data_IF_756990433023
#
_entry.id   IF_756990433023
#
_cell.length_a   1.000
_cell.length_b   1.000
_cell.length_c   1.000
_cell.angle_alpha   90.00
_cell.angle_beta   90.00
_cell.angle_gamma   90.00
#
_symmetry.space_group_name_H-M   'P 1'
#
loop_
_entity.id
_entity.type
_entity.pdbx_description
1 polymer ?
#
# COMPACT_ATOMS: atom_id res chain seq x y z
N UNK A 1 59.48 4.20 52.62
CA UNK A 1 58.59 2.78 51.68
C UNK A 1 58.05 4.18 50.69
N UNK A 2 58.52 4.47 49.14
CA UNK A 2 57.58 4.88 48.38
C UNK A 2 57.03 4.29 47.90
N UNK A 3 55.40 4.44 47.79
CA UNK A 3 54.99 4.04 46.53
C UNK A 3 54.22 4.75 45.86
N UNK A 4 54.62 3.91 44.63
CA UNK A 4 54.66 4.86 42.92
C UNK A 4 53.29 4.50 42.73
N UNK A 5 52.18 5.29 42.42
CA UNK A 5 50.82 4.95 41.81
C UNK A 5 51.32 5.24 40.14
N UNK A 6 51.35 3.69 39.50
CA UNK A 6 51.51 3.93 38.29
C UNK A 6 49.85 4.00 37.46
N UNK A 7 49.71 5.01 36.52
CA UNK A 7 47.99 5.57 35.90
C UNK A 7 48.90 5.08 34.59
N UNK A 8 48.02 4.10 34.22
CA UNK A 8 47.75 3.47 32.67
C UNK A 8 46.72 4.81 32.00
N UNK A 9 47.02 4.71 31.17
CA UNK A 9 45.81 5.31 29.76
C UNK A 9 45.03 4.71 29.72
N UNK A 10 43.81 4.68 29.84
CA UNK A 10 42.79 4.08 28.76
C UNK A 10 42.28 4.61 27.54
N UNK A 11 42.94 4.30 26.28
CA UNK A 11 42.70 4.51 25.24
C UNK A 11 40.90 4.05 24.80
N UNK A 12 39.94 5.46 25.27
CA UNK A 12 38.75 5.20 24.44
C UNK A 12 38.96 5.20 22.92
N UNK A 13 38.59 4.26 22.23
CA UNK A 13 38.38 3.72 21.35
C UNK A 13 36.69 4.02 20.48
N UNK A 14 36.64 5.39 20.61
CA UNK A 14 35.01 5.42 19.50
C UNK A 14 34.71 5.12 18.54
N UNK A 15 34.32 4.01 18.17
CA UNK A 15 33.90 3.31 17.09
C UNK A 15 32.63 4.47 16.93
N UNK A 16 32.89 5.23 15.95
CA UNK A 16 31.49 5.89 14.80
C UNK A 16 30.46 4.85 13.97
N UNK A 17 30.06 4.64 14.55
CA UNK A 17 29.02 3.96 13.38
C UNK A 17 28.22 4.58 12.53
N UNK A 18 29.31 4.67 11.39
CA UNK A 18 28.59 4.88 10.20
C UNK A 18 26.81 4.48 9.76
N UNK A 19 26.23 5.00 10.20
CA UNK A 19 24.72 4.57 9.61
C UNK A 19 24.57 4.57 8.00
N UNK A 20 24.64 3.82 6.80
CA UNK A 20 24.82 3.85 5.94
C UNK A 20 23.37 4.28 5.35
N UNK A 21 23.15 5.80 5.56
CA UNK A 21 21.40 5.53 4.95
C UNK A 21 21.37 5.04 3.90
N UNK A 22 20.82 3.93 3.66
CA UNK A 22 20.33 3.02 1.93
C UNK A 22 19.64 4.18 1.43
N UNK A 23 20.18 4.33 0.16
CA UNK A 23 20.01 4.99 -0.95
C UNK A 23 18.43 4.44 -1.47
N UNK A 24 17.93 4.52 -1.11
CA UNK A 24 16.01 4.59 -2.01
C UNK A 24 16.53 5.13 -3.75
N UNK A 25 16.84 4.04 -4.43
CA UNK A 25 16.34 4.43 -5.78
C UNK A 25 15.01 4.34 -6.56
N UNK A 26 13.97 3.83 -5.52
CA UNK A 26 12.78 3.65 -6.06
C UNK A 26 11.97 4.65 -6.76
N UNK A 27 12.52 5.85 -6.20
CA UNK A 27 11.60 7.25 -6.63
C UNK A 27 11.97 7.32 -7.91
N UNK A 28 13.14 6.93 -9.13
CA UNK A 28 13.42 6.75 -10.33
C UNK A 28 11.92 6.45 -11.21
N UNK A 29 11.70 5.41 -10.47
CA UNK A 29 10.52 4.49 -11.13
C UNK A 29 8.94 5.50 -11.34
N UNK A 30 8.85 6.27 -10.06
CA UNK A 30 7.89 7.39 -9.87
C UNK A 30 8.29 8.70 -10.36
N UNK A 31 9.11 8.90 -10.32
CA UNK A 31 9.71 10.31 -11.63
C UNK A 31 8.11 10.66 -12.44
N UNK A 32 7.63 11.78 -12.11
CA UNK A 32 7.07 12.28 -13.28
C UNK A 32 6.91 13.49 -14.37
N UNK A 33 8.30 13.88 -14.39
CA UNK A 33 9.06 14.79 -14.51
C UNK A 33 8.33 14.27 -15.93
N UNK A 34 9.14 13.29 -16.95
CA UNK A 34 8.00 13.11 -18.06
C UNK A 34 7.21 11.45 -17.74
N UNK A 35 6.32 11.20 -19.17
CA UNK A 35 6.04 9.79 -19.27
C UNK A 35 6.44 8.76 -19.40
N UNK A 36 6.63 7.60 -18.49
CA UNK A 36 7.56 6.78 -18.59
C UNK A 36 7.26 5.82 -19.60
N UNK A 37 7.61 4.87 -20.56
CA UNK A 37 7.63 3.63 -20.68
C UNK A 37 7.46 2.23 -20.60
N UNK A 38 6.39 1.09 -20.60
CA UNK A 38 6.50 0.40 -19.97
C UNK A 38 6.06 -0.74 -20.84
N UNK A 39 7.37 -1.49 -21.67
CA UNK A 39 7.56 -2.66 -22.57
C UNK A 39 7.24 -3.97 -22.01
N UNK A 40 5.91 -4.70 -21.97
CA UNK A 40 6.02 -5.75 -21.66
C UNK A 40 5.76 -7.14 -22.80
N UNK A 41 6.80 -8.04 -22.38
CA UNK A 41 6.73 -9.47 -23.90
C UNK A 41 6.84 -9.95 -23.03
N UNK A 42 5.27 -10.86 -23.38
CA UNK A 42 4.80 -12.18 -22.84
C UNK A 42 4.24 -13.28 -24.41
N UNK A 43 4.47 -14.19 -23.78
CA UNK A 43 4.15 -15.24 -24.69
C UNK A 43 2.40 -15.75 -24.89
N UNK A 44 1.88 -15.34 -26.17
CA UNK A 44 0.36 -15.08 -26.60
C UNK A 44 -0.35 -15.78 -26.38
N UNK A 45 0.16 -17.31 -26.12
CA UNK A 45 -0.87 -17.98 -25.06
C UNK A 45 -0.85 -17.98 -23.59
N UNK A 46 -0.05 -17.39 -22.93
CA UNK A 46 -0.45 -17.01 -21.35
C UNK A 46 -1.32 -15.76 -21.58
N UNK A 47 -0.93 -14.94 -22.21
CA UNK A 47 -1.81 -13.40 -22.51
C UNK A 47 -3.40 -13.84 -22.49
N UNK A 48 -3.32 -14.81 -23.79
CA UNK A 48 -4.84 -15.06 -23.76
C UNK A 48 -4.83 -16.30 -22.53
N UNK A 49 -4.54 -16.93 -21.96
CA UNK A 49 -5.23 -17.50 -21.03
C UNK A 49 -5.52 -16.54 -19.63
N UNK A 50 -4.37 -15.44 -20.02
CA UNK A 50 -4.55 -14.27 -18.69
C UNK A 50 -5.94 -13.95 -18.81
N UNK A 51 -6.37 -13.52 -20.45
CA UNK A 51 -7.93 -13.18 -20.54
C UNK A 51 -8.86 -13.57 -20.41
N UNK A 52 -8.46 -14.82 -20.33
CA UNK A 52 -10.14 -15.93 -20.06
C UNK A 52 -10.15 -16.28 -18.82
N UNK A 53 -9.29 -16.34 -17.85
CA UNK A 53 -9.14 -16.40 -16.45
C UNK A 53 -9.12 -15.36 -15.51
N UNK A 54 -9.60 -13.86 -15.83
CA UNK A 54 -9.62 -12.24 -15.11
C UNK A 54 -9.68 -12.79 -13.73
N UNK A 55 -10.48 -13.60 -13.06
CA UNK A 55 -10.04 -13.81 -11.77
C UNK A 55 -9.09 -14.35 -10.97
N UNK A 56 -7.81 -15.38 -11.81
CA UNK A 56 -7.04 -15.94 -11.24
C UNK A 56 -5.80 -14.89 -10.92
N UNK A 57 -5.05 -15.49 -9.74
CA UNK A 57 -3.93 -14.35 -9.65
C UNK A 57 -2.74 -15.35 -9.76
N UNK A 58 -2.90 -16.09 -11.01
CA UNK A 58 -1.93 -16.74 -11.09
C UNK A 58 -0.58 -15.75 -11.89
N UNK A 59 0.19 -15.91 -12.00
CA UNK A 59 1.40 -15.02 -12.50
C UNK A 59 2.13 -15.92 -13.83
N UNK A 60 2.50 -15.17 -15.15
CA UNK A 60 3.08 -16.10 -16.18
C UNK A 60 4.49 -15.22 -16.26
N UNK A 61 5.20 -15.69 -16.91
CA UNK A 61 6.60 -15.71 -17.63
C UNK A 61 6.26 -14.41 -18.29
N UNK A 62 7.00 -13.24 -17.98
CA UNK A 62 7.24 -12.29 -19.27
C UNK A 62 8.53 -11.57 -18.78
N UNK A 63 9.06 -10.76 -19.93
CA UNK A 63 9.64 -9.35 -19.48
C UNK A 63 9.24 -8.21 -19.88
N UNK A 64 10.14 -7.24 -18.94
CA UNK A 64 8.98 -5.98 -19.10
C UNK A 64 10.89 -5.22 -19.70
N UNK A 65 10.47 -4.16 -20.20
CA UNK A 65 11.77 -3.29 -20.48
C UNK A 65 10.99 -1.64 -20.08
N UNK A 66 11.47 -1.38 -18.81
CA UNK A 66 10.97 0.43 -18.52
C UNK A 66 12.32 1.45 -18.89
N UNK A 67 11.46 2.31 -19.22
CA UNK A 67 12.01 3.09 -19.92
C UNK A 67 11.63 4.68 -19.62
N UNK A 68 12.68 5.82 -19.11
CA UNK A 68 11.90 6.93 -18.44
C UNK A 68 13.27 7.88 -18.80
N UNK A 69 13.68 9.06 -18.13
CA UNK A 69 14.95 10.17 -17.91
C UNK A 69 16.00 9.04 -17.15
N UNK A 70 15.75 8.56 -16.47
CA UNK A 70 16.68 7.61 -15.37
C UNK A 70 17.08 6.50 -15.86
N UNK A 71 16.04 5.62 -16.32
CA UNK A 71 16.05 4.21 -16.51
C UNK A 71 15.78 3.58 -18.40
N UNK A 72 16.68 3.06 -18.75
CA UNK A 72 16.24 2.60 -19.65
C UNK A 72 16.80 0.73 -19.48
N UNK A 73 16.03 -0.09 -19.02
CA UNK A 73 16.63 -1.37 -18.67
C UNK A 73 15.81 -2.30 -18.94
N UNK A 74 15.78 -3.40 -19.34
CA UNK A 74 15.25 -4.93 -19.49
C UNK A 74 15.53 -5.75 -18.65
N UNK A 75 14.61 -5.90 -18.11
CA UNK A 75 14.20 -7.35 -16.97
C UNK A 75 13.40 -8.41 -17.14
N UNK A 76 14.16 -9.22 -17.35
CA UNK A 76 13.32 -10.87 -17.97
C UNK A 76 13.06 -11.91 -16.71
N UNK A 77 11.91 -12.88 -16.88
CA UNK A 77 11.65 -13.50 -15.98
C UNK A 77 10.81 -13.33 -15.04
N UNK A 78 9.67 -12.32 -15.37
CA UNK A 78 8.89 -11.22 -14.03
C UNK A 78 7.98 -11.78 -14.47
N UNK A 79 6.86 -11.75 -13.10
CA UNK A 79 5.56 -11.72 -13.15
C UNK A 79 4.64 -11.51 -13.83
N UNK A 80 3.85 -11.74 -14.46
CA UNK A 80 2.99 -10.62 -14.72
C UNK A 80 1.59 -11.30 -14.83
N UNK A 81 0.47 -10.76 -14.25
CA UNK A 81 -1.15 -11.28 -14.37
C UNK A 81 -1.85 -9.97 -14.26
N UNK A 82 -3.21 -10.13 -14.25
CA UNK A 82 -3.85 -8.64 -13.99
C UNK A 82 -4.24 -8.78 -12.48
N UNK A 83 -4.66 -7.37 -12.43
CA UNK A 83 -4.84 -6.91 -10.65
C UNK A 83 -5.99 -6.61 -10.36
N UNK A 84 -6.62 -6.18 -9.25
CA UNK A 84 -7.42 -5.58 -8.67
C UNK A 84 -8.83 -6.22 -8.67
N UNK A 85 -9.94 -6.31 -8.56
CA UNK A 85 -11.33 -6.74 -7.98
C UNK A 85 -12.52 -6.45 -9.50
N UNK A 86 -12.63 -5.50 -9.41
CA UNK A 86 -13.80 -4.87 -10.28
C UNK A 86 -13.02 -4.64 -11.81
N UNK A 87 -11.94 -4.31 -11.35
CA UNK A 87 -10.67 -3.49 -12.58
C UNK A 87 -10.61 -4.53 -14.08
N UNK A 88 -10.50 -6.14 -13.43
CA UNK A 88 -10.35 -7.74 -14.15
C UNK A 88 -11.13 -7.38 -14.90
N UNK A 89 -12.43 -7.11 -14.42
CA UNK A 89 -14.00 -7.30 -16.08
C UNK A 89 -13.39 -5.78 -16.92
N UNK A 90 -13.05 -4.94 -16.36
CA UNK A 90 -13.07 -3.52 -17.04
C UNK A 90 -12.88 -3.69 -18.64
N UNK A 91 -13.00 -3.14 -19.38
CA UNK A 91 -12.28 -3.45 -21.06
C UNK A 91 -11.05 -2.69 -21.44
N UNK A 92 -10.69 -1.66 -20.14
CA UNK A 92 -8.95 -1.35 -19.55
C UNK A 92 -8.85 -2.18 -18.56
N UNK A 93 -7.69 -3.06 -19.15
CA UNK A 93 -7.32 -4.09 -17.32
C UNK A 93 -6.44 -3.46 -16.57
N UNK A 94 -6.34 -3.49 -15.37
CA UNK A 94 -4.92 -3.35 -14.80
C UNK A 94 -3.90 -4.66 -14.64
N UNK A 95 -2.96 -4.34 -14.58
CA UNK A 95 -1.52 -5.52 -14.29
C UNK A 95 -0.97 -5.15 -13.42
N UNK A 96 -0.32 -6.17 -12.83
CA UNK A 96 0.71 -6.52 -11.86
C UNK A 96 2.09 -7.18 -12.27
N UNK A 97 3.05 -6.31 -12.56
CA UNK A 97 3.76 -6.88 -12.53
C UNK A 97 5.18 -7.08 -11.28
N UNK A 98 5.63 -8.65 -11.13
CA UNK A 98 6.73 -9.25 -9.75
C UNK A 98 7.72 -9.70 -10.37
N UNK A 99 8.94 -8.05 -9.65
CA UNK A 99 10.41 -8.70 -10.35
C UNK A 99 10.89 -10.08 -9.44
N UNK A 100 10.09 -10.48 -8.58
CA UNK A 100 10.86 -11.81 -7.29
C UNK A 100 9.86 -13.18 -7.87
N UNK A 101 9.26 -13.00 -8.61
CA UNK A 101 7.94 -14.35 -8.61
C UNK A 101 9.10 -15.56 -9.15
N UNK A 102 9.77 -15.32 -10.42
CA UNK A 102 10.22 -16.30 -11.11
C UNK A 102 11.81 -16.40 -10.64
N UNK A 103 12.25 -15.31 -9.88
CA UNK A 103 13.39 -15.08 -9.23
C UNK A 103 13.54 -14.25 -8.13
N UNK A 104 13.17 -15.42 -6.84
CA UNK A 104 13.44 -15.01 -5.68
C UNK A 104 14.26 -14.17 -5.38
N UNK A 105 14.07 -13.32 -4.53
CA UNK A 105 14.71 -12.14 -3.52
C UNK A 105 15.67 -11.06 -4.59
N UNK A 106 14.68 -10.87 -6.51
CA UNK A 106 15.59 -9.94 -7.08
C UNK A 106 14.24 -9.06 -6.91
N UNK A 107 14.84 -7.35 -6.87
CA UNK A 107 14.39 -6.10 -6.67
C UNK A 107 14.45 -5.39 -8.03
N UNK A 108 13.99 -4.23 -8.62
CA UNK A 108 13.82 -3.70 -9.70
C UNK A 108 14.09 -1.99 -9.28
N UNK A 109 14.89 -1.50 -8.70
CA UNK A 109 15.14 -0.11 -8.06
C UNK A 109 14.30 0.13 -6.42
N UNK A 110 15.12 -1.11 -6.11
CA UNK A 110 14.41 -1.29 -4.44
C UNK A 110 13.08 -1.81 -4.46
N UNK A 111 12.15 -1.75 -5.53
CA UNK A 111 11.12 -3.12 -5.38
C UNK A 111 11.00 -3.68 -6.00
N UNK A 112 9.82 -4.68 -5.26
CA UNK A 112 9.60 -6.16 -5.81
C UNK A 112 8.38 -6.06 -7.04
N UNK A 113 7.50 -5.03 -7.01
CA UNK A 113 6.45 -5.03 -7.76
C UNK A 113 5.85 -3.78 -8.17
N UNK A 114 4.96 -3.53 -9.68
CA UNK A 114 5.10 -2.23 -9.46
C UNK A 114 3.22 -2.45 -10.28
N UNK A 115 2.15 -1.66 -9.98
CA UNK A 115 0.98 -1.48 -10.38
C UNK A 115 0.71 -0.93 -11.25
N UNK A 116 0.37 -1.29 -12.74
CA UNK A 116 -0.03 -0.74 -13.73
C UNK A 116 -1.51 -0.56 -13.64
N UNK A 117 -2.05 0.79 -12.94
CA UNK A 117 -3.96 0.86 -13.16
C UNK A 117 -3.99 1.29 -14.31
N UNK A 118 -5.05 0.41 -15.16
CA UNK A 118 -6.42 1.02 -15.72
C UNK A 118 -6.71 2.36 -15.64
N UNK A 119 -7.35 2.55 -14.56
CA UNK A 119 -7.81 3.87 -13.79
C UNK A 119 -9.50 3.41 -14.59
N UNK A 120 -10.49 2.89 -14.54
CA UNK A 120 -11.17 2.23 -15.60
C UNK A 120 -12.39 3.29 -15.22
N UNK A 121 -12.86 3.56 -13.82
CA UNK A 121 -13.76 4.30 -13.26
C UNK A 121 -13.62 5.83 -13.47
N UNK A 122 -11.64 5.94 -13.62
CA UNK A 122 -12.07 7.55 -13.41
C UNK A 122 -11.02 7.57 -14.87
N UNK A 123 -12.44 8.53 -16.00
CA UNK A 123 -12.04 9.36 -17.10
C UNK A 123 -11.07 10.09 -17.25
N UNK A 124 -10.72 10.72 -15.95
CA UNK A 124 -9.43 11.60 -16.08
C UNK A 124 -8.27 10.97 -15.61
N UNK A 125 -7.94 9.73 -15.21
CA UNK A 125 -6.44 9.28 -15.51
C UNK A 125 -5.51 10.23 -14.45
N UNK A 126 -6.20 10.34 -13.33
CA UNK A 126 -5.85 11.26 -12.23
C UNK A 126 -6.07 11.55 -10.68
N UNK A 127 -6.98 10.93 -10.62
CA UNK A 127 -7.61 11.23 -9.27
C UNK A 127 -6.74 10.05 -8.34
N UNK A 128 -6.56 9.20 -8.69
CA UNK A 128 -5.47 8.50 -8.22
C UNK A 128 -4.09 9.24 -7.66
N UNK A 129 -3.34 9.85 -8.50
CA UNK A 129 -2.07 10.41 -8.62
C UNK A 129 -2.18 12.00 -7.61
N UNK A 130 -3.40 12.42 -8.32
CA UNK A 130 -3.52 13.61 -7.74
C UNK A 130 -3.87 13.48 -5.74
N UNK A 131 -4.59 12.28 -5.53
CA UNK A 131 -4.65 11.87 -4.15
C UNK A 131 -3.31 11.83 -3.42
N UNK A 132 -2.79 11.09 -3.84
CA UNK A 132 -1.22 10.27 -3.46
C UNK A 132 -0.48 11.39 -3.61
N UNK A 133 0.20 12.94 -4.44
CA UNK A 133 0.35 14.17 -4.41
C UNK A 133 0.21 14.91 -2.91
N UNK A 134 -1.42 14.59 -2.90
CA UNK A 134 -1.64 15.46 -1.90
C UNK A 134 -1.45 15.07 -0.54
N UNK A 135 -1.55 13.99 -0.20
CA UNK A 135 -0.69 13.09 0.73
C UNK A 135 0.64 13.06 0.82
N UNK A 136 1.52 13.30 -0.24
CA UNK A 136 2.32 14.01 0.25
C UNK A 136 3.33 15.10 0.73
N UNK A 137 2.11 16.12 -0.16
CA UNK A 137 2.34 16.93 0.99
C UNK A 137 1.85 17.65 2.60
N UNK A 138 1.40 17.11 2.86
CA UNK A 138 0.81 16.97 4.56
C UNK A 138 1.89 15.46 5.34
N UNK A 139 3.29 15.43 4.95
CA UNK A 139 4.01 14.83 5.07
C UNK A 139 3.31 13.33 5.77
N UNK A 140 2.15 12.80 4.52
CA UNK A 140 2.03 11.05 5.03
C UNK A 140 2.29 10.01 4.22
N UNK A 141 2.54 9.15 4.85
CA UNK A 141 3.25 8.29 4.20
C UNK A 141 2.15 7.37 3.70
N UNK A 142 1.69 7.37 2.07
CA UNK A 142 1.47 7.27 1.31
C UNK A 142 2.24 6.45 0.15
N UNK A 143 1.49 5.50 -0.87
CA UNK A 143 2.08 5.39 -2.21
C UNK A 143 2.14 5.90 -2.93
N UNK A 144 3.54 6.21 -3.71
CA UNK A 144 3.77 7.46 -4.47
C UNK A 144 3.22 7.13 -6.21
N UNK A 145 2.63 8.01 -7.38
CA UNK A 145 2.07 7.43 -8.10
C UNK A 145 2.88 8.50 -9.19
N UNK A 146 2.77 7.93 -10.84
CA UNK A 146 3.15 8.42 -12.15
C UNK A 146 2.27 7.97 -13.26
N UNK A 147 2.24 8.86 -14.60
CA UNK A 147 1.54 8.07 -15.58
C UNK A 147 2.54 7.44 -16.24
N UNK A 148 2.36 6.32 -16.81
CA UNK A 148 3.48 5.21 -17.99
C UNK A 148 2.40 4.80 -19.21
N UNK A 149 2.92 4.87 -20.58
CA UNK A 149 2.26 4.34 -21.43
C UNK A 149 3.01 2.69 -20.99
N UNK A 150 1.83 2.19 -21.62
CA UNK A 150 1.54 0.93 -21.36
C UNK A 150 2.25 -0.02 -23.02
N UNK A 151 2.55 -0.81 -23.36
CA UNK A 151 2.78 -1.93 -24.73
C UNK A 151 2.79 -3.03 -24.33
N UNK A 152 1.83 -3.95 -24.54
CA UNK A 152 2.16 -5.60 -24.51
C UNK A 152 2.32 -5.97 -26.17
N UNK A 153 3.35 -6.96 -25.90
CA UNK A 153 3.72 -7.47 -27.27
C UNK A 153 3.86 -6.75 -28.06
N UNK A 154 4.25 -5.63 -28.36
CA UNK A 154 4.41 -4.15 -29.25
C UNK A 154 3.00 -3.30 -29.63
N UNK A 155 1.77 -3.63 -29.02
CA UNK A 155 0.64 -3.55 -28.99
C UNK A 155 0.34 -2.24 -27.86
N UNK A 156 0.39 -0.98 -28.30
CA UNK A 156 -0.27 0.25 -27.35
C UNK A 156 -1.33 -0.80 -26.88
N UNK A 157 -1.20 -0.24 -24.90
CA UNK A 157 -2.36 -0.18 -24.66
C UNK A 157 -3.31 1.01 -23.70
N UNK A 158 -2.55 1.99 -23.57
CA UNK A 158 -2.93 3.45 -23.32
C UNK A 158 -2.13 3.70 -22.31
N UNK A 159 -2.66 4.89 -21.53
CA UNK A 159 -1.90 5.65 -20.58
C UNK A 159 -1.90 5.14 -19.14
N UNK A 160 -1.70 4.64 -18.47
CA UNK A 160 -1.64 3.75 -16.74
C UNK A 160 -1.63 4.87 -15.63
N UNK A 161 -1.64 4.64 -14.68
CA UNK A 161 -0.88 5.26 -13.40
C UNK A 161 -0.58 4.02 -13.44
N UNK A 162 1.35 4.03 -12.41
CA UNK A 162 1.78 3.37 -11.96
C UNK A 162 1.65 3.63 -10.39
N UNK A 163 1.55 3.11 -9.59
CA UNK A 163 1.55 3.08 -8.43
C UNK A 163 2.12 2.01 -7.46
N UNK A 164 2.76 2.48 -6.62
CA UNK A 164 3.57 2.07 -5.37
C UNK A 164 2.84 0.77 -5.02
N UNK A 165 3.79 -0.69 -4.42
CA UNK A 165 3.07 -1.28 -4.13
C UNK A 165 3.52 -1.51 -2.46
N UNK A 166 2.07 -1.45 -1.92
CA UNK A 166 2.13 -1.53 -0.42
C UNK A 166 3.00 -2.80 0.21
N UNK A 167 4.37 -2.90 0.41
CA UNK A 167 4.43 -4.74 1.19
C UNK A 167 5.98 -4.53 2.19
N UNK A 168 6.70 -5.10 2.26
CA UNK A 168 7.37 -5.06 3.19
C UNK A 168 8.56 -3.78 3.11
N UNK A 169 9.01 -3.64 1.51
CA UNK A 169 9.74 -2.60 0.80
C UNK A 169 9.35 -1.22 1.25
N UNK A 170 7.70 -1.28 1.25
CA UNK A 170 7.13 0.30 1.73
C UNK A 170 7.75 0.29 2.94
N UNK A 171 7.31 -1.34 3.76
CA UNK A 171 7.62 -0.55 4.98
C UNK A 171 8.63 0.32 5.69
N UNK A 172 9.96 -0.70 5.35
CA UNK A 172 11.51 -0.45 4.95
C UNK A 172 11.69 0.79 4.72
N UNK A 173 11.23 1.54 3.87
CA UNK A 173 11.57 2.59 3.31
C UNK A 173 10.87 3.90 4.25
N UNK A 174 9.83 3.73 4.73
CA UNK A 174 9.28 4.46 5.69
C UNK A 174 8.75 4.59 7.09
N UNK A 175 9.18 3.03 7.68
CA UNK A 175 9.12 3.13 9.06
C UNK A 175 10.14 2.35 9.42
N UNK A 176 10.20 2.63 11.07
CA UNK A 176 11.60 2.63 11.75
C UNK A 176 11.88 1.42 11.98
N UNK A 177 11.03 0.38 12.40
CA UNK A 177 10.68 -1.01 12.51
C UNK A 177 9.80 -1.60 11.26
N UNK A 178 10.56 -2.05 10.31
CA UNK A 178 9.35 -2.88 9.13
C UNK A 178 9.22 -4.69 9.43
N UNK A 179 9.36 -4.93 10.50
CA UNK A 179 9.19 -6.33 11.11
C UNK A 179 7.39 -6.42 11.50
N UNK A 180 6.86 -5.61 11.02
CA UNK A 180 5.50 -5.93 11.58
C UNK A 180 4.40 -5.99 10.89
N UNK A 181 3.58 -6.27 11.70
CA UNK A 181 2.18 -6.84 10.60
C UNK A 181 1.73 -6.01 10.02
N UNK A 182 1.54 -6.42 8.57
CA UNK A 182 0.76 -5.15 7.29
C UNK A 182 -0.62 -6.21 7.16
N UNK A 183 -1.69 -5.44 7.49
CA UNK A 183 -2.93 -5.70 6.75
C UNK A 183 -3.92 -5.00 5.66
N UNK A 184 -4.16 -5.52 4.58
CA UNK A 184 -4.51 -5.03 3.53
C UNK A 184 -6.52 -5.32 4.13
N UNK A 185 -6.84 -3.67 4.24
CA UNK A 185 -8.36 -4.05 4.65
C UNK A 185 -9.13 -4.32 3.30
N UNK A 186 -10.12 -5.07 3.53
CA UNK A 186 -10.80 -5.15 2.77
C UNK A 186 -12.63 -5.22 3.36
N UNK A 187 -13.31 -4.73 2.24
CA UNK A 187 -15.11 -4.94 2.83
C UNK A 187 -14.89 -6.47 2.95
N UNK A 188 -15.87 -6.06 4.30
CA UNK A 188 -16.04 -5.37 5.15
C UNK A 188 -15.49 -5.13 6.98
N UNK A 189 -13.96 -4.39 6.07
CA UNK A 189 -13.31 -3.90 7.60
C UNK A 189 -13.89 -2.91 8.07
N UNK A 190 -14.67 -3.06 8.78
CA UNK A 190 -15.13 -1.85 9.78
C UNK A 190 -14.88 -1.37 11.11
N UNK A 191 -13.48 -2.09 11.90
CA UNK A 191 -13.11 -2.14 13.07
C UNK A 191 -14.24 -2.81 14.15
N UNK A 192 -15.19 -3.46 14.09
CA UNK A 192 -15.79 -3.28 14.69
C UNK A 192 -15.70 -4.89 16.03
N UNK A 193 -15.81 -4.85 17.30
CA UNK A 193 -15.59 -5.78 18.26
C UNK A 193 -16.25 -7.06 17.90
N UNK A 194 -15.89 -7.88 17.38
CA UNK A 194 -16.36 -9.28 16.76
C UNK A 194 -15.79 -10.53 18.77
N UNK A 195 -14.84 -10.18 19.43
CA UNK A 195 -14.62 -10.86 20.74
C UNK A 195 -13.43 -10.72 20.56
N UNK A 196 -12.71 -11.20 21.43
CA UNK A 196 -11.34 -11.59 21.52
C UNK A 196 -10.64 -12.82 20.84
N UNK A 197 -11.30 -13.39 20.34
CA UNK A 197 -10.60 -14.65 19.46
C UNK A 197 -10.17 -14.29 18.80
N UNK A 198 -8.75 -14.44 18.03
CA UNK A 198 -7.97 -13.56 16.35
C UNK A 198 -8.64 -14.57 15.50
N UNK A 199 -9.40 -15.73 15.99
CA UNK A 199 -9.48 -16.86 14.92
C UNK A 199 -11.01 -16.03 13.93
N UNK A 200 -11.48 -15.31 15.10
CA UNK A 200 -12.55 -14.40 13.97
C UNK A 200 -12.32 -13.45 13.10
N UNK A 201 -11.18 -13.16 13.21
CA UNK A 201 -10.80 -11.50 12.45
C UNK A 201 -10.33 -12.07 11.58
N UNK A 202 -9.33 -13.35 11.48
CA UNK A 202 -8.82 -14.28 10.66
C UNK A 202 -9.69 -14.90 9.26
N UNK A 203 -10.54 -15.25 9.76
CA UNK A 203 -11.83 -15.97 9.11
C UNK A 203 -12.98 -14.94 8.41
N UNK A 204 -13.22 -13.40 8.68
CA UNK A 204 -13.99 -12.60 8.57
C UNK A 204 -13.30 -12.48 6.88
N UNK A 205 -14.39 -12.90 6.11
CA UNK A 205 -14.68 -12.50 4.69
C UNK A 205 -15.92 -11.93 4.17
N UNK A 206 -15.93 -11.56 2.83
CA UNK A 206 -16.82 -11.26 1.79
C UNK A 206 -16.52 -11.62 0.43
N UNK A 207 -17.25 -12.63 0.30
CA UNK A 207 -16.85 -13.73 -1.19
C UNK A 207 -15.44 -13.93 -1.30
N UNK A 208 -15.09 -14.56 0.01
CA UNK A 208 -14.15 -15.65 0.02
C UNK A 208 -12.92 -14.39 -0.27
N UNK A 209 -12.93 -13.37 -0.04
CA UNK A 209 -11.72 -12.35 0.42
C UNK A 209 -11.55 -11.78 1.57
N UNK A 210 -10.69 -12.35 2.43
CA UNK A 210 -10.45 -11.49 3.88
C UNK A 210 -11.01 -10.03 4.11
N UNK A 211 -11.58 -9.73 4.93
CA UNK A 211 -12.06 -8.73 5.28
C UNK A 211 -9.96 -8.11 6.11
N UNK A 212 -9.56 -9.31 6.71
CA UNK A 212 -8.04 -8.03 7.00
C UNK A 212 -6.71 -8.95 6.37
N UNK A 213 -6.77 -9.03 5.20
CA UNK A 213 -5.48 -9.29 4.51
C UNK A 213 -4.18 -8.80 5.12
N UNK A 214 -3.64 -10.09 6.01
CA UNK A 214 -2.18 -9.58 6.31
C UNK A 214 -1.33 -10.14 4.99
N UNK A 215 -0.40 -9.43 4.99
CA UNK A 215 0.46 -9.71 3.85
C UNK A 215 2.20 -9.09 4.36
N UNK A 216 2.27 -9.06 5.36
CA UNK A 216 3.76 -9.49 6.14
C UNK A 216 3.14 -10.70 7.05
N UNK A 217 4.57 -11.27 7.54
CA UNK A 217 4.65 -12.43 8.57
C UNK A 217 3.18 -13.43 8.26
N UNK A 218 2.77 -13.65 6.88
CA UNK A 218 1.70 -14.21 6.27
C UNK A 218 1.98 -15.89 7.13
N UNK A 219 2.96 -16.46 7.56
CA UNK A 219 3.04 -17.97 8.00
C UNK A 219 2.56 -17.72 9.66
N UNK A 220 2.99 -16.35 10.44
CA UNK A 220 2.17 -16.56 11.66
C UNK A 220 0.62 -16.35 11.92
N UNK A 221 0.57 -15.49 10.82
CA UNK A 221 -0.98 -15.23 11.35
C UNK A 221 -1.24 -14.54 12.46
N UNK A 222 -0.55 -13.87 13.28
CA UNK A 222 -0.40 -13.17 14.45
C UNK A 222 -1.59 -11.86 14.21
N UNK A 223 -2.55 -11.77 14.67
CA UNK A 223 -3.81 -10.98 14.67
C UNK A 223 -3.59 -10.12 16.15
N UNK A 224 -3.53 -10.92 16.96
CA UNK A 224 -3.37 -10.31 18.59
C UNK A 224 -3.13 -9.14 18.92
N UNK A 225 -2.30 -8.10 17.85
CA UNK A 225 -2.51 -6.82 17.62
C UNK A 225 -3.51 -5.84 17.00
N UNK A 226 -4.07 -6.88 15.86
CA UNK A 226 -5.03 -5.90 15.30
C UNK A 226 -6.61 -6.54 16.74
N UNK A 227 -6.75 -7.12 17.20
CA UNK A 227 -7.60 -7.23 18.37
C UNK A 227 -7.67 -6.60 19.24
N UNK A 228 -6.05 -6.19 19.87
CA UNK A 228 -6.37 -5.10 20.80
C UNK A 228 -6.43 -3.97 20.72
N UNK A 229 -6.36 -3.44 19.14
CA UNK A 229 -6.52 -2.20 18.53
C UNK A 229 -8.06 -1.97 18.52
N UNK A 230 -8.79 -3.01 18.18
CA UNK A 230 -10.16 -3.14 17.81
C UNK A 230 -11.01 -2.99 18.96
N UNK A 231 -10.40 -4.26 19.96
CA UNK A 231 -11.34 -3.86 21.75
C UNK A 231 -10.77 -2.81 22.26
N UNK A 232 -9.73 -1.99 22.09
CA UNK A 232 -9.38 -0.67 22.63
C UNK A 232 -10.81 0.45 22.23
N UNK A 233 -10.70 0.65 20.99
CA UNK A 233 -11.59 0.81 20.36
C UNK A 233 -12.72 1.19 20.53
N UNK A 234 -13.50 -0.48 20.46
CA UNK A 234 -14.75 -0.34 20.68
C UNK A 234 -15.39 -0.70 22.15
N UNK A 235 -14.31 -0.89 23.26
CA UNK A 235 -14.57 -1.19 24.52
C UNK A 235 -13.89 -0.07 25.98
N UNK A 236 -13.32 0.52 25.00
CA UNK A 236 -13.03 1.76 26.23
C UNK A 236 -14.20 2.96 26.38
N UNK A 237 -14.51 3.30 27.45
CA UNK A 237 -15.75 3.99 27.81
C UNK A 237 -15.23 5.64 27.24
N UNK A 238 -15.75 6.33 26.68
CA UNK A 238 -15.95 7.52 25.60
C UNK A 238 -14.73 8.89 26.86
N UNK A 239 -15.21 8.66 27.45
CA UNK A 239 -13.92 9.58 28.88
C UNK A 239 -12.51 9.52 28.65
N UNK A 240 -12.30 7.92 28.58
CA UNK A 240 -11.22 7.17 28.51
C UNK A 240 -10.41 6.86 26.98
N UNK A 241 -11.23 7.32 25.74
CA UNK A 241 -10.80 6.78 24.63
C UNK A 241 -9.65 7.34 24.18
N UNK A 242 -9.87 8.97 24.40
CA UNK A 242 -8.74 9.73 23.70
C UNK A 242 -7.00 9.64 24.39
N UNK A 243 -7.46 8.65 25.67
CA UNK A 243 -5.93 8.79 25.99
C UNK A 243 -5.37 6.97 25.97
N UNK A 244 -6.64 6.23 26.01
CA UNK A 244 -6.56 4.77 25.59
C UNK A 244 -6.18 4.33 24.24
N UNK A 245 -6.65 5.44 22.97
CA UNK A 245 -6.52 4.80 21.46
C UNK A 245 -5.25 5.48 21.24
N UNK A 246 -4.75 6.46 21.49
CA UNK A 246 -3.43 7.34 21.14
C UNK A 246 -1.88 6.18 21.75
N UNK A 247 -2.59 5.12 22.98
CA UNK A 247 -1.63 4.11 23.02
C UNK A 247 -1.85 2.95 21.98
N UNK A 248 -2.42 2.90 21.38
CA UNK A 248 -2.85 1.68 20.11
C UNK A 248 -2.61 2.43 18.57
N UNK A 249 -2.56 3.23 18.19
CA UNK A 249 -3.01 4.14 17.18
C UNK A 249 -1.96 5.28 16.78
N UNK A 250 -2.06 5.86 15.98
CA UNK A 250 -0.88 7.49 15.78
C UNK A 250 -2.27 8.16 15.00
N UNK A 251 -2.82 8.44 16.21
CA UNK A 251 -4.40 9.22 15.86
C UNK A 251 -4.21 10.48 15.06
N UNK A 252 -2.99 11.57 15.32
CA UNK A 252 -2.42 12.71 14.11
C UNK A 252 -2.91 11.94 12.73
N UNK A 253 -2.36 10.55 12.78
CA UNK A 253 -2.35 10.20 10.86
C UNK A 253 -3.99 9.95 11.09
N UNK A 254 -4.55 9.35 11.45
CA UNK A 254 -5.99 8.70 11.39
C UNK A 254 -6.90 9.92 11.33
N UNK A 255 -6.84 11.23 11.81
CA UNK A 255 -7.40 12.45 11.63
C UNK A 255 -6.65 12.97 10.33
N UNK A 256 -5.62 13.19 9.63
CA UNK A 256 -5.01 13.76 8.20
C UNK A 256 -5.78 12.44 7.47
N UNK A 257 -5.98 11.35 7.45
CA UNK A 257 -6.55 10.42 6.29
C UNK A 257 -7.90 10.95 6.51
N UNK A 258 -8.85 10.72 7.54
CA UNK A 258 -9.83 11.43 7.64
C UNK A 258 -10.30 12.83 6.73
N UNK A 259 -9.65 13.57 7.27
CA UNK A 259 -9.65 14.78 6.47
C UNK A 259 -9.33 14.70 5.30
N UNK A 260 -8.64 14.40 4.57
CA UNK A 260 -8.27 13.89 3.27
C UNK A 260 -9.44 13.37 2.46
N UNK A 261 -10.27 12.50 2.93
CA UNK A 261 -11.47 11.68 2.58
C UNK A 261 -11.84 12.56 2.57
N UNK A 262 -12.78 13.48 3.49
CA UNK A 262 -13.71 14.60 3.38
C UNK A 262 -13.49 15.67 2.15
N UNK A 263 -11.88 16.05 2.26
CA UNK A 263 -11.49 16.85 1.05
C UNK A 263 -11.85 16.16 -0.54
N UNK A 264 -11.91 15.15 -0.30
CA UNK A 264 -11.45 14.70 -2.18
C UNK A 264 -12.39 13.82 -2.04
N UNK A 265 -13.91 13.47 -1.18
CA UNK A 265 -15.14 13.08 -1.67
C UNK A 265 -14.51 11.97 -1.42
N UNK A 266 -14.01 10.90 -0.51
CA UNK A 266 -13.29 9.38 -0.79
C UNK A 266 -14.64 8.78 -0.20
N UNK A 267 -15.15 8.07 -1.35
CA UNK A 267 -16.22 6.94 -1.06
C UNK A 267 -15.89 5.56 -0.55
N UNK A 268 -14.91 4.93 -1.39
CA UNK A 268 -14.67 3.76 -1.09
C UNK A 268 -13.80 3.34 0.16
N UNK A 269 -13.43 4.43 0.83
CA UNK A 269 -12.32 3.86 2.23
C UNK A 269 -13.04 3.79 3.15
N UNK A 270 -12.42 3.30 4.11
CA UNK A 270 -12.91 2.97 5.51
C UNK A 270 -14.10 3.77 5.91
N UNK A 271 -14.24 5.56 5.87
CA UNK A 271 -15.35 5.80 6.23
C UNK A 271 -16.36 5.67 5.62
N UNK A 272 -16.80 5.40 4.39
CA UNK A 272 -18.18 5.01 3.72
C UNK A 272 -17.85 3.80 3.39
N UNK A 273 -17.40 3.16 3.10
CA UNK A 273 -17.40 1.79 2.16
C UNK A 273 -16.33 0.46 3.03
N UNK A 274 -16.30 0.86 4.42
CA UNK A 274 -15.09 0.22 5.33
C UNK A 274 -14.19 -0.43 4.34
N UNK A 275 -13.83 -0.03 3.00
CA UNK A 275 -12.76 -0.76 2.67
C UNK A 275 -11.29 0.12 2.00
N UNK A 276 -10.72 -0.49 1.30
CA UNK A 276 -9.34 0.12 0.70
C UNK A 276 -8.72 1.05 2.03
N UNK A 277 -8.22 0.61 3.04
CA UNK A 277 -6.97 1.06 3.76
C UNK A 277 -6.10 -0.32 4.11
N UNK A 278 -5.14 0.33 4.79
CA UNK A 278 -3.91 -0.85 5.52
C UNK A 278 -3.76 -0.45 6.70
N UNK A 279 -3.45 -1.00 7.39
CA UNK A 279 -3.31 -1.06 8.85
C UNK A 279 -1.81 -1.63 9.35
N UNK A 280 -0.75 -1.00 9.27
CA UNK A 280 0.78 -1.29 9.96
C UNK A 280 0.64 -0.97 11.06
N UNK A 281 1.50 -2.38 12.12
CA UNK A 281 1.75 -2.14 13.25
C UNK A 281 2.83 -2.22 13.47
N UNK A 282 3.52 -0.84 13.77
CA UNK A 282 5.06 -1.07 13.95
C UNK A 282 5.76 -1.29 15.28
N UNK A 283 6.08 -2.52 15.74
CA UNK A 283 7.03 -3.18 16.94
C UNK A 283 7.48 -2.54 18.15
N UNK A 284 8.47 -1.50 17.34
CA UNK A 284 9.19 -0.64 18.33
C UNK A 284 8.26 0.49 19.29
N UNK A 285 7.71 1.01 18.46
CA UNK A 285 6.47 1.94 19.53
C UNK A 285 5.34 1.24 19.85
N UNK A 286 4.98 -0.17 19.86
CA UNK A 286 3.63 -0.53 19.79
C UNK A 286 2.19 0.05 19.15
N UNK A 287 2.65 0.96 18.11
CA UNK A 287 1.49 1.69 17.67
C UNK A 287 0.89 1.25 16.04
N UNK A 288 0.08 1.36 15.71
CA UNK A 288 -0.41 1.38 14.57
C UNK A 288 -0.53 2.85 13.75
N UNK A 289 -0.38 2.85 11.92
CA UNK A 289 -0.46 3.32 11.34
C UNK A 289 -1.30 2.81 10.30
N UNK A 290 -2.41 4.11 9.66
CA UNK A 290 -3.27 3.50 8.81
C UNK A 290 -2.37 4.22 7.59
N UNK A 291 -2.42 3.49 6.33
CA UNK A 291 -1.84 3.94 4.70
C UNK A 291 -3.32 3.66 3.93
N UNK A 292 -3.29 5.04 3.26
CA UNK A 292 -4.45 5.28 2.04
C UNK A 292 -4.14 3.89 1.14
N UNK A 293 -4.85 4.03 0.48
CA UNK A 293 -4.88 2.54 -0.57
C UNK A 293 -6.28 3.15 -2.04
N UNK A 294 -6.08 2.99 -3.25
CA UNK A 294 -6.53 2.88 -4.39
C UNK A 294 -8.40 3.93 -3.93
N UNK A 295 -7.91 4.86 -4.45
CA UNK A 295 -7.98 6.70 -4.32
C UNK A 295 -9.02 6.98 -5.91
N UNK A 296 -8.99 6.13 -6.67
CA UNK A 296 -9.33 6.56 -8.13
C UNK A 296 -11.25 7.05 -7.48
N UNK A 297 -11.50 6.55 -7.01
CA UNK A 297 -12.94 6.88 -6.71
C UNK A 297 -13.35 8.01 -5.40
N UNK A 298 -12.64 9.23 -6.11
CA UNK A 298 -12.80 10.53 -5.58
C UNK A 298 -13.23 11.47 -6.56
N UNK A 299 -13.19 13.09 -6.08
CA UNK A 299 -13.39 13.94 -6.29
C UNK A 299 -14.69 13.86 -7.64
N UNK A 300 -15.43 13.50 -6.58
CA UNK A 300 -17.28 13.71 -7.26
C UNK A 300 -17.45 12.25 -8.57
N UNK A 301 -16.65 11.38 -8.84
CA UNK A 301 -17.07 10.20 -9.88
C UNK A 301 -17.88 9.02 -8.05
N UNK A 302 -19.52 9.13 -8.69
CA UNK A 302 -19.61 7.83 -7.67
C UNK A 302 -20.70 6.99 -8.37
N UNK A 303 -21.07 5.81 -7.77
CA UNK A 303 -22.05 4.97 -7.98
C UNK A 303 -24.06 5.46 -7.52
N UNK A 304 -23.77 6.26 -6.68
CA UNK A 304 -24.66 6.46 -5.56
C UNK A 304 -25.37 7.74 -5.16
N UNK A 305 -25.20 8.63 -6.59
CA UNK A 305 -25.84 10.22 -7.04
C UNK A 305 -25.59 10.78 -5.23
N UNK A 306 -24.43 10.29 -4.91
CA UNK A 306 -24.49 11.55 -3.69
C UNK A 306 -23.52 12.48 -4.11
N UNK A 307 -24.06 13.55 -3.84
CA UNK A 307 -22.95 15.40 -3.60
C UNK A 307 -22.07 15.24 -2.31
N UNK A 308 -20.68 14.45 -2.93
CA UNK A 308 -19.73 14.00 -1.82
C UNK A 308 -19.16 15.61 -1.44
N UNK A 309 -19.06 16.95 -2.04
CA UNK A 309 -18.89 18.36 -1.55
C UNK A 309 -19.76 19.07 -0.58
N UNK A 310 -20.74 18.43 -0.07
CA UNK A 310 -21.95 18.44 0.32
C UNK A 310 -21.82 18.15 1.38
N UNK A 311 -21.23 16.38 1.62
CA UNK A 311 -21.08 15.69 2.71
C UNK A 311 -20.81 16.10 4.01
N UNK A 312 -21.59 15.71 5.47
CA UNK A 312 -21.68 16.71 6.33
C UNK A 312 -20.64 15.41 7.23
N UNK A 313 -19.05 16.36 7.78
CA UNK A 313 -18.07 15.07 8.28
C UNK A 313 -18.69 14.36 9.69
N UNK A 314 -19.37 14.89 9.81
CA UNK A 314 -20.05 14.23 11.34
C UNK A 314 -20.95 13.49 10.92
N UNK A 315 -21.60 12.79 10.02
CA UNK A 315 -22.35 11.80 9.84
C UNK A 315 -22.38 11.47 8.29
N UNK A 316 -20.59 11.34 7.94
CA UNK A 316 -20.93 10.86 6.20
C UNK A 316 -21.52 9.71 5.75
N UNK A 317 -22.09 9.90 4.70
CA UNK A 317 -23.00 9.19 4.41
C UNK A 317 -21.61 7.73 3.95
N UNK A 318 -22.15 6.77 4.00
CA UNK A 318 -22.22 5.29 3.99
C UNK A 318 -22.64 5.01 2.93
N UNK A 319 -21.88 3.77 2.32
CA UNK A 319 -22.62 3.29 0.92
C UNK A 319 -22.46 1.83 1.19
N UNK A 320 -23.07 1.04 1.02
CA UNK A 320 -23.26 -0.67 2.11
C UNK A 320 -24.47 -1.02 0.89
#
# INVERSE_FOLDING_TARGET
>A
MKNSLILFPAFFLSFALQLSAQTDNSWKLYDDSHVARVDITINPASLQWIYNNVQSDSEHVASVRFRNNWIDETVDSIGFRLRGNTSRVSTKKSFKISFNTFKKGRNFYDVEKLNLNGEHNDPSIIRSKLCFDHFETIDFNASRANHVEVYVNGKYYGLYINVEHIDEEFLKKNFADDSGNLWKCLYPADLTYQGSDPSVYINLNSGGRPAYELKTNEQQMDFSKLVRLIAILNNTPDAALPDSIESVINVPEVLKYFAMNVLTGSWDDYWSLMNNYYLYYEPSNDIFHIIPYDYDNTYGIDWFNIDWATANPYSFPKVV
#
